data_IF_336747901451
#
_entry.id   IF_336747901451
#
_cell.length_a   1.000
_cell.length_b   1.000
_cell.length_c   1.000
_cell.angle_alpha   90.00
_cell.angle_beta   90.00
_cell.angle_gamma   90.00
#
_symmetry.space_group_name_H-M   'P 1'
#
loop_
_entity.id
_entity.type
_entity.pdbx_description
1 polymer ?
#
# COMPACT_ATOMS: atom_id res chain seq x y z
N UNK A 1 9.55 15.60 30.75
CA UNK A 1 9.32 16.40 29.01
C UNK A 1 8.79 15.70 28.86
N UNK A 2 6.76 15.55 28.23
CA UNK A 2 5.84 14.89 28.09
C UNK A 2 6.21 14.88 26.18
N UNK A 3 6.80 14.27 25.47
CA UNK A 3 6.79 14.71 24.06
C UNK A 3 5.84 14.07 23.44
N UNK A 4 5.11 15.08 22.04
CA UNK A 4 4.24 14.71 21.74
C UNK A 4 4.36 14.22 20.17
N UNK A 5 4.08 13.15 19.56
CA UNK A 5 4.07 12.79 17.74
C UNK A 5 2.82 12.76 17.45
N UNK A 6 2.81 13.17 16.03
CA UNK A 6 1.72 12.70 15.38
C UNK A 6 1.64 11.10 14.41
N UNK A 7 1.64 10.38 15.02
CA UNK A 7 2.33 8.88 14.82
C UNK A 7 1.33 9.09 12.92
N UNK A 8 0.79 9.65 12.65
CA UNK A 8 0.37 9.87 11.14
C UNK A 8 0.92 10.21 10.46
N UNK A 9 1.98 11.57 10.96
CA UNK A 9 3.24 12.34 10.27
C UNK A 9 4.47 11.31 10.16
N UNK A 10 4.64 10.21 10.79
CA UNK A 10 5.62 9.62 10.79
C UNK A 10 5.45 8.12 9.72
N UNK A 11 4.16 8.25 9.51
CA UNK A 11 4.53 7.17 8.15
C UNK A 11 4.48 7.56 7.31
N UNK A 12 3.63 8.46 7.45
CA UNK A 12 3.98 9.60 6.06
C UNK A 12 5.17 9.70 5.77
N UNK A 13 5.83 10.44 6.34
CA UNK A 13 7.83 10.66 6.52
C UNK A 13 7.99 9.49 6.06
N UNK A 14 7.81 8.05 6.52
CA UNK A 14 8.49 6.85 6.04
C UNK A 14 7.95 6.68 4.77
N UNK A 15 6.67 6.56 4.42
CA UNK A 15 6.31 7.06 2.65
C UNK A 15 6.95 7.39 1.99
N UNK A 16 7.09 8.79 2.31
CA UNK A 16 8.02 10.17 1.76
C UNK A 16 9.54 9.12 1.06
N UNK A 17 10.00 8.65 2.37
CA UNK A 17 11.73 8.13 2.13
C UNK A 17 11.08 7.02 1.39
N UNK A 18 10.40 6.15 1.11
CA UNK A 18 10.06 5.19 0.17
C UNK A 18 10.25 5.40 -1.23
N UNK A 19 9.45 6.85 -1.47
CA UNK A 19 9.26 7.56 -2.62
C UNK A 19 11.00 7.99 -3.26
N UNK A 20 11.85 8.06 -2.53
CA UNK A 20 13.31 8.62 -2.69
C UNK A 20 13.96 7.39 -3.09
N UNK A 21 13.61 5.98 -2.74
CA UNK A 21 14.48 4.60 -3.48
C UNK A 21 14.07 3.83 -4.38
N UNK A 22 12.79 4.55 -4.66
CA UNK A 22 11.92 3.94 -6.37
C UNK A 22 12.82 4.84 -6.99
N UNK A 23 11.80 4.26 -8.53
CA UNK A 23 12.27 4.54 -9.79
C UNK A 23 11.39 4.92 -10.48
N UNK A 24 11.83 6.17 -10.71
CA UNK A 24 10.55 7.53 -11.21
C UNK A 24 8.78 7.26 -10.70
N UNK A 25 8.79 6.62 -9.91
CA UNK A 25 7.40 6.20 -9.51
C UNK A 25 6.98 7.18 -7.85
N UNK A 26 6.99 8.14 -8.14
CA UNK A 26 6.60 8.94 -6.63
C UNK A 26 5.28 8.67 -6.62
N UNK A 27 4.93 8.58 -5.06
CA UNK A 27 3.63 8.53 -4.55
C UNK A 27 2.95 6.87 -5.08
N UNK A 28 3.96 6.31 -5.46
CA UNK A 28 3.15 4.81 -5.50
C UNK A 28 2.50 4.21 -4.37
N UNK A 29 2.88 3.97 -2.89
CA UNK A 29 2.52 3.66 -1.56
C UNK A 29 1.12 4.54 -1.00
N UNK A 30 1.24 5.76 -1.50
CA UNK A 30 0.27 6.03 -1.35
C UNK A 30 -1.13 6.51 -2.12
N UNK A 31 -0.88 5.73 -3.23
CA UNK A 31 -1.51 5.39 -4.19
C UNK A 31 -2.43 4.33 -4.11
N UNK A 32 -1.52 3.43 -3.93
CA UNK A 32 -1.93 1.91 -3.18
C UNK A 32 -2.87 1.77 -2.03
N UNK A 33 -2.36 3.03 -1.08
CA UNK A 33 -3.33 3.23 -0.11
C UNK A 33 -4.34 3.46 0.07
N UNK A 34 -4.79 4.44 -1.08
CA UNK A 34 -5.89 5.58 -1.71
C UNK A 34 -7.18 4.75 -2.07
N UNK A 35 -6.42 3.30 -3.13
CA UNK A 35 -7.08 2.13 -3.67
C UNK A 35 -7.49 1.45 -2.78
N UNK A 36 -7.24 0.86 -2.24
CA UNK A 36 -7.07 0.14 -0.29
C UNK A 36 -8.32 0.04 0.04
N UNK A 37 -8.18 1.85 0.54
CA UNK A 37 -9.25 2.44 1.18
C UNK A 37 -10.64 2.43 0.30
N UNK A 38 -10.66 2.83 -0.68
CA UNK A 38 -11.70 2.95 -1.90
C UNK A 38 -12.67 1.55 -1.93
N UNK A 39 -11.53 0.69 -2.28
CA UNK A 39 -12.16 -0.62 -2.46
C UNK A 39 -12.72 -1.40 -1.52
N UNK A 40 -11.99 -1.28 -0.15
CA UNK A 40 -13.10 -1.36 1.55
C UNK A 40 -14.27 -0.88 1.64
N UNK A 41 -13.71 0.45 1.39
CA UNK A 41 -15.25 1.11 1.51
C UNK A 41 -16.51 0.56 0.81
N UNK A 42 -16.30 0.25 -0.83
CA UNK A 42 -17.24 -0.69 -1.12
C UNK A 42 -17.87 -2.01 -0.55
N UNK A 43 -17.16 -2.37 0.34
CA UNK A 43 -17.44 -3.62 0.73
C UNK A 43 -18.03 -3.65 2.09
N UNK A 44 -18.20 -1.84 2.23
CA UNK A 44 -18.94 -1.37 3.76
C UNK A 44 -17.74 -1.59 5.25
N UNK A 45 -16.32 -1.79 5.06
CA UNK A 45 -15.48 -1.30 5.98
C UNK A 45 -15.85 -0.41 6.87
N UNK A 46 -15.18 -0.56 7.93
CA UNK A 46 -15.12 0.53 9.20
C UNK A 46 -14.22 1.33 9.06
N UNK A 47 -14.06 2.06 9.92
CA UNK A 47 -12.57 3.20 9.79
C UNK A 47 -11.56 3.01 9.89
N UNK A 48 -11.81 2.02 10.81
CA UNK A 48 -10.56 1.48 11.68
C UNK A 48 -9.66 0.48 10.54
N UNK A 49 -10.22 -0.46 9.85
CA UNK A 49 -10.04 -1.13 8.77
C UNK A 49 -9.67 -0.30 7.42
N UNK A 50 -10.66 0.85 7.49
CA UNK A 50 -9.82 1.73 6.24
C UNK A 50 -8.57 2.01 6.51
N UNK A 51 -8.28 2.70 7.89
CA UNK A 51 -7.34 3.84 8.30
C UNK A 51 -6.01 2.22 8.67
N UNK A 52 -6.00 1.53 8.63
CA UNK A 52 -5.51 0.04 8.43
C UNK A 52 -4.87 -0.34 6.81
N UNK A 53 -5.67 -0.35 6.09
CA UNK A 53 -5.28 -0.34 5.20
C UNK A 53 -4.65 0.83 4.22
N UNK A 54 -5.24 2.18 4.75
CA UNK A 54 -4.24 3.19 4.40
C UNK A 54 -2.39 3.02 4.71
N UNK A 55 -2.64 2.83 6.07
CA UNK A 55 -1.15 3.15 6.28
C UNK A 55 -0.26 1.78 5.87
N UNK A 56 -0.78 0.74 5.75
CA UNK A 56 -0.36 -0.91 5.19
C UNK A 56 0.10 -0.78 3.64
N UNK A 57 -0.84 0.32 3.04
CA UNK A 57 -0.46 0.51 1.61
C UNK A 57 0.72 1.79 1.51
N UNK A 58 0.76 2.51 2.27
CA UNK A 58 1.71 3.48 2.43
C UNK A 58 3.49 2.63 2.87
N UNK A 59 3.33 1.36 3.38
CA UNK A 59 4.45 1.25 4.11
C UNK A 59 4.58 -0.54 3.40
N UNK A 60 3.43 -0.98 2.35
CA UNK A 60 3.89 -2.35 2.06
C UNK A 60 5.21 -2.76 1.16
N UNK A 61 5.99 -1.93 0.89
CA UNK A 61 7.07 -1.60 0.49
C UNK A 61 8.30 -1.70 0.92
N UNK A 62 7.72 -1.34 2.49
CA UNK A 62 9.06 -0.92 3.37
C UNK A 62 10.25 -1.55 3.21
N UNK A 63 10.22 -2.96 2.69
CA UNK A 63 11.30 -3.92 2.62
C UNK A 63 12.33 -3.97 1.28
N UNK A 64 11.79 -2.74 0.40
CA UNK A 64 12.49 -3.23 -0.61
C UNK A 64 13.75 -2.03 -0.51
N UNK A 65 14.82 -2.82 -0.80
CA UNK A 65 16.40 -2.22 -0.35
C UNK A 65 17.45 -1.52 -1.30
N UNK A 66 16.37 -1.57 -3.02
CA UNK A 66 17.60 -1.18 -3.91
C UNK A 66 16.52 -1.00 -5.39
N UNK A 67 17.20 -0.04 -5.71
CA UNK A 67 15.91 0.42 -7.38
C UNK A 67 15.89 -1.00 -8.27
N UNK A 68 16.80 -1.94 -8.16
CA UNK A 68 17.12 -2.68 -8.79
C UNK A 68 15.93 -3.92 -8.58
N UNK A 69 16.20 -3.87 -7.31
CA UNK A 69 14.71 -4.63 -6.66
C UNK A 69 12.94 -4.45 -7.20
N UNK A 70 13.21 -3.05 -6.91
CA UNK A 70 11.55 -2.14 -6.96
C UNK A 70 11.71 -2.51 -8.72
N UNK A 71 12.83 -1.91 -9.92
CA UNK A 71 12.45 -2.51 -10.93
C UNK A 71 11.81 -3.34 -11.33
N UNK A 72 12.56 -4.33 -10.99
CA UNK A 72 11.60 -6.05 -11.38
C UNK A 72 10.30 -5.84 -10.58
N UNK A 73 9.69 -5.70 -9.83
CA UNK A 73 8.23 -5.41 -8.96
C UNK A 73 7.17 -5.17 -10.07
N UNK A 74 8.13 -3.66 -10.45
CA UNK A 74 6.96 -2.73 -11.40
C UNK A 74 7.32 -3.70 -12.32
N UNK A 75 8.33 -4.02 -13.28
CA UNK A 75 8.31 -4.90 -14.76
C UNK A 75 7.65 -6.08 -14.66
N UNK A 76 8.19 -6.66 -14.06
CA UNK A 76 6.86 -8.37 -13.45
C UNK A 76 5.89 -8.13 -13.24
N UNK A 77 4.97 -8.29 -13.73
CA UNK A 77 2.96 -8.65 -13.03
C UNK A 77 2.95 -9.60 -12.15
N UNK A 78 4.04 -10.52 -12.28
CA UNK A 78 3.63 -11.62 -10.73
C UNK A 78 5.68 -12.19 -10.84
N UNK A 79 6.37 -11.59 -10.13
CA UNK A 79 7.63 -11.72 -9.97
C UNK A 79 7.59 -12.98 -8.88
N UNK A 80 8.39 -14.72 -9.03
CA UNK A 80 8.31 -15.08 -8.29
C UNK A 80 9.66 -14.48 -6.88
N UNK A 81 10.18 -13.29 -7.25
CA UNK A 81 11.36 -13.17 -6.17
C UNK A 81 10.56 -12.23 -5.20
N UNK A 82 9.29 -11.42 -5.12
CA UNK A 82 8.75 -10.31 -4.65
C UNK A 82 8.38 -11.21 -3.23
N UNK A 83 8.64 -11.88 -2.93
CA UNK A 83 8.20 -12.47 -1.09
C UNK A 83 9.63 -12.12 -0.20
N UNK A 84 10.90 -12.03 -0.48
CA UNK A 84 11.79 -11.50 -0.15
C UNK A 84 11.82 -10.40 0.69
N UNK A 85 11.46 -9.02 -0.16
CA UNK A 85 11.37 -8.01 0.78
C UNK A 85 10.17 -7.68 1.51
N UNK A 86 8.95 -7.88 1.22
CA UNK A 86 7.79 -8.51 1.80
C UNK A 86 8.04 -9.30 3.78
N UNK A 87 8.87 -10.35 3.43
CA UNK A 87 9.19 -10.75 4.38
C UNK A 87 10.39 -9.51 5.29
N UNK A 88 10.97 -9.30 4.55
CA UNK A 88 12.07 -8.31 5.38
C UNK A 88 11.11 -7.17 6.20
N UNK A 89 10.08 -6.50 5.04
CA UNK A 89 9.47 -5.01 5.62
C UNK A 89 8.62 -5.67 6.54
N UNK A 90 8.08 -6.69 6.88
CA UNK A 90 7.63 -7.25 7.99
C UNK A 90 8.21 -7.46 8.58
N UNK A 91 9.39 -8.04 9.02
CA UNK A 91 10.39 -8.06 10.51
C UNK A 91 10.97 -6.99 10.47
N UNK A 92 10.63 -5.96 10.06
CA UNK A 92 11.46 -4.57 10.03
C UNK A 92 10.36 -4.14 11.07
N UNK A 93 8.75 -4.23 10.29
CA UNK A 93 7.65 -4.20 11.43
C UNK A 93 7.37 -4.10 12.44
N UNK A 94 7.44 -5.37 12.67
CA UNK A 94 6.90 -6.61 13.60
C UNK A 94 7.87 -6.15 15.06
N UNK A 95 9.43 -5.61 14.73
CA UNK A 95 10.48 -4.69 15.98
C UNK A 95 10.06 -3.72 15.97
N UNK A 96 8.82 -2.73 15.68
CA UNK A 96 8.68 -1.90 16.04
C UNK A 96 6.89 -1.77 16.53
N UNK A 97 6.56 -1.96 17.88
CA UNK A 97 5.70 -1.76 18.26
C UNK A 97 4.18 -1.11 17.99
N UNK A 98 4.55 0.40 17.49
CA UNK A 98 3.25 0.73 16.83
C UNK A 98 2.87 0.67 15.69
N UNK A 99 3.96 -0.12 14.81
CA UNK A 99 3.55 -0.44 13.69
C UNK A 99 3.73 -2.26 13.74
N UNK A 100 3.89 -2.99 14.14
CA UNK A 100 3.68 -4.37 14.56
C UNK A 100 2.18 -4.95 14.02
N UNK A 101 1.35 -4.45 14.07
CA UNK A 101 -0.19 -4.79 13.74
C UNK A 101 -0.18 -4.37 12.15
N UNK A 102 1.12 -3.97 11.04
CA UNK A 102 1.20 -3.89 9.81
C UNK A 102 2.06 -5.02 9.59
N UNK A 103 2.51 -5.79 10.14
CA UNK A 103 3.61 -7.08 9.79
C UNK A 103 2.83 -8.15 9.18
N UNK A 104 1.88 -8.42 9.75
CA UNK A 104 1.08 -10.01 9.52
C UNK A 104 0.75 -9.39 8.00
N UNK A 105 -0.24 -8.47 7.59
CA UNK A 105 -0.44 -8.71 6.22
C UNK A 105 0.40 -7.89 5.13
N UNK A 106 1.60 -7.26 5.68
CA UNK A 106 2.84 -7.04 4.86
C UNK A 106 3.60 -8.11 4.41
N UNK A 107 3.53 -9.20 5.30
CA UNK A 107 4.34 -10.60 4.71
C UNK A 107 3.56 -11.28 3.88
N UNK A 108 2.10 -10.99 3.33
CA UNK A 108 1.50 -11.90 2.91
C UNK A 108 1.29 -11.01 1.58
N UNK A 109 1.76 -9.80 0.93
CA UNK A 109 0.78 -8.73 0.55
C UNK A 109 1.30 -9.27 -1.31
N UNK A 110 1.81 -10.52 -1.13
CA UNK A 110 2.74 -10.93 -2.65
C UNK A 110 1.99 -12.65 -2.60
N UNK A 111 1.45 -13.01 -1.64
CA UNK A 111 0.70 -14.17 -1.85
C UNK A 111 -0.71 -14.41 -2.57
N UNK A 112 -0.73 -15.34 -3.81
CA UNK A 112 -2.01 -15.55 -4.20
C UNK A 112 -2.99 -15.95 -3.38
N UNK A 113 -4.49 -15.47 -4.11
CA UNK A 113 -5.42 -15.90 -3.43
C UNK A 113 -5.59 -17.23 -3.17
N UNK A 114 -5.02 -18.47 -3.81
CA UNK A 114 -5.31 -20.01 -4.44
C UNK A 114 -4.76 -20.30 -3.17
N UNK A 115 -3.50 -19.72 -2.73
CA UNK A 115 -2.72 -20.11 -1.23
C UNK A 115 -3.04 -19.53 -0.10
N UNK A 116 -4.12 -18.39 0.05
CA UNK A 116 -4.79 -17.80 1.14
C UNK A 116 -5.99 -18.66 1.37
N UNK A 117 -6.86 -18.80 0.48
CA UNK A 117 -8.31 -19.17 0.92
C UNK A 117 -8.40 -20.13 1.68
N UNK A 118 -7.76 -21.00 1.63
CA UNK A 118 -8.49 -21.98 3.16
C UNK A 118 -7.88 -21.60 4.30
N UNK A 119 -7.23 -20.89 4.71
CA UNK A 119 -6.83 -20.14 6.17
C UNK A 119 -7.68 -18.46 6.09
N UNK A 120 -8.38 -18.04 5.02
CA UNK A 120 -9.04 -16.84 4.80
C UNK A 120 -9.56 -16.02 6.43
N UNK A 121 -8.84 -14.68 6.52
CA UNK A 121 -9.09 -14.12 7.72
C UNK A 121 -8.94 -12.73 7.44
N UNK A 122 -9.13 -12.03 8.50
CA UNK A 122 -8.83 -10.65 8.05
C UNK A 122 -7.48 -10.17 8.19
N UNK A 123 -6.67 -10.80 7.85
CA UNK A 123 -4.98 -10.63 7.95
C UNK A 123 -4.78 -10.80 5.90
N UNK A 124 -5.41 -11.93 5.76
CA UNK A 124 -4.97 -12.57 4.49
C UNK A 124 -5.70 -11.64 3.58
N UNK A 125 -7.33 -10.99 3.71
CA UNK A 125 -7.81 -10.56 2.98
C UNK A 125 -6.85 -8.96 2.87
N UNK A 126 -6.67 -8.44 4.07
CA UNK A 126 -5.74 -7.30 4.22
C UNK A 126 -4.79 -7.33 2.85
N UNK A 127 -4.00 -8.44 2.89
CA UNK A 127 -2.72 -9.04 2.27
C UNK A 127 -2.87 -8.91 0.31
N UNK A 128 -4.25 -9.38 0.16
CA UNK A 128 -4.93 -9.86 -0.82
C UNK A 128 -4.98 -8.44 -1.46
N UNK A 129 -5.79 -7.77 -0.66
CA UNK A 129 -5.82 -6.31 -1.19
C UNK A 129 -4.85 -5.17 -0.96
N UNK A 130 -3.82 -5.53 -0.51
CA UNK A 130 -2.49 -4.42 -0.57
C UNK A 130 -1.80 -5.55 -2.32
N UNK A 131 -2.30 -6.82 -2.30
CA UNK A 131 -2.00 -7.02 -3.60
C UNK A 131 -2.26 -6.57 -4.60
N UNK A 132 -3.84 -6.45 -4.74
CA UNK A 132 -4.39 -6.12 -6.03
C UNK A 132 -4.21 -4.49 -6.03
N UNK A 133 -4.35 -3.82 -5.12
CA UNK A 133 -4.39 -2.52 -5.63
C UNK A 133 -2.60 -1.87 -5.58
N UNK A 134 -1.88 -2.85 -5.48
CA UNK A 134 -0.40 -2.61 -6.04
C UNK A 134 -0.05 -2.81 -7.32
N UNK A 135 -0.72 -4.30 -7.78
CA UNK A 135 -0.89 -4.60 -9.35
C UNK A 135 -2.03 -3.95 -10.23
N UNK A 136 -2.57 -2.89 -9.60
CA UNK A 136 -3.30 -1.78 -10.24
C UNK A 136 -2.30 -0.97 -10.24
N UNK A 137 -2.04 -0.50 -9.43
CA UNK A 137 -1.21 0.90 -9.51
C UNK A 137 -0.14 0.78 -10.49
N UNK A 138 0.92 -0.43 -10.22
CA UNK A 138 2.06 -0.94 -11.42
C UNK A 138 0.93 -0.49 -12.85
N UNK A 139 -0.37 -1.08 -13.67
CA UNK A 139 -0.76 -0.74 -14.83
C UNK A 139 -0.79 1.02 -15.00
N UNK A 140 -1.42 1.37 -13.84
CA UNK A 140 -2.15 2.52 -13.72
C UNK A 140 -0.89 3.62 -13.82
N UNK A 141 0.13 3.36 -13.17
CA UNK A 141 1.60 3.88 -13.27
C UNK A 141 1.96 4.57 -14.67
N UNK A 142 2.21 3.31 -15.47
CA UNK A 142 2.69 3.17 -16.57
C UNK A 142 1.48 4.10 -17.80
N UNK A 143 0.26 3.88 -17.63
CA UNK A 143 -0.63 4.43 -18.01
C UNK A 143 -0.94 6.51 -18.11
N UNK A 144 -0.53 6.62 -16.55
CA UNK A 144 0.02 8.03 -16.14
C UNK A 144 1.35 8.67 -16.91
N UNK A 145 2.27 7.83 -16.96
CA UNK A 145 3.50 8.56 -17.80
C UNK A 145 2.99 8.66 -19.21
N UNK A 146 2.19 8.10 -20.14
CA UNK A 146 1.90 8.40 -20.63
C UNK A 146 0.63 9.21 -21.10
N UNK A 147 0.02 9.83 -20.00
CA UNK A 147 -1.04 10.70 -20.03
C UNK A 147 -2.15 10.65 -20.62
N UNK A 148 -2.25 8.82 -20.55
CA UNK A 148 -3.55 8.39 -21.17
C UNK A 148 -4.33 7.37 -20.46
N UNK A 149 -4.32 7.75 -19.26
CA UNK A 149 -4.76 6.98 -17.86
C UNK A 149 -6.27 6.38 -17.78
N UNK A 150 -7.05 7.26 -18.23
CA UNK A 150 -8.58 7.15 -18.23
C UNK A 150 -9.16 6.33 -19.38
N UNK A 151 -8.03 6.40 -20.46
CA UNK A 151 -7.90 5.83 -21.97
C UNK A 151 -7.35 4.14 -21.50
N UNK A 152 -6.96 3.77 -20.67
CA UNK A 152 -6.27 2.62 -20.39
C UNK A 152 -7.39 1.63 -19.35
N UNK A 153 -7.90 2.17 -18.49
CA UNK A 153 -8.80 2.13 -17.78
C UNK A 153 -9.81 0.74 -18.05
N UNK A 154 -10.37 0.41 -19.17
CA UNK A 154 -10.67 -0.53 -19.50
C UNK A 154 -10.17 -1.58 -19.80
N UNK A 155 -8.68 -2.01 -20.07
CA UNK A 155 -7.83 -2.79 -20.20
C UNK A 155 -7.17 -2.81 -18.59
N UNK A 156 -6.74 -2.39 -18.36
CA UNK A 156 -6.36 -2.39 -16.77
C UNK A 156 -7.22 -3.31 -16.05
N UNK A 157 -8.78 -2.78 -16.23
CA UNK A 157 -9.97 -3.29 -15.35
C UNK A 157 -10.41 -4.91 -15.90
N UNK A 158 -9.54 -5.17 -17.12
CA UNK A 158 -9.89 -6.52 -17.96
C UNK A 158 -8.69 -7.45 -17.85
N UNK A 159 -7.54 -6.50 -17.86
CA UNK A 159 -6.26 -7.86 -16.98
C UNK A 159 -6.44 -8.15 -15.44
N UNK A 160 -6.81 -6.84 -14.73
CA UNK A 160 -7.23 -7.31 -13.25
C UNK A 160 -8.39 -8.78 -13.10
N UNK A 161 -9.42 -8.22 -13.82
CA UNK A 161 -10.52 -9.41 -13.45
C UNK A 161 -9.84 -10.55 -14.35
N UNK A 162 -9.11 -10.86 -15.13
CA UNK A 162 -8.63 -12.31 -15.31
C UNK A 162 -7.21 -12.92 -14.76
N UNK A 163 -7.17 -12.50 -13.69
CA UNK A 163 -6.65 -13.27 -12.35
C UNK A 163 -7.36 -13.73 -11.06
N UNK A 164 -9.20 -13.18 -11.21
CA UNK A 164 -9.93 -13.30 -10.21
C UNK A 164 -10.03 -14.77 -9.93
N UNK A 165 -9.75 -15.17 -8.39
CA UNK A 165 -10.27 -16.84 -8.05
C UNK A 165 -8.95 -17.08 -7.89
N UNK A 166 -7.77 -16.72 -8.75
CA UNK A 166 -6.17 -17.04 -9.20
C UNK A 166 -5.13 -16.52 -7.79
N UNK A 167 -4.84 -15.06 -8.56
CA UNK A 167 -4.01 -13.78 -7.53
C UNK A 167 -5.20 -13.43 -6.81
N UNK A 168 -5.92 -13.20 -7.24
CA UNK A 168 -7.14 -12.09 -6.35
C UNK A 168 -8.48 -13.07 -5.91
N UNK A 169 -8.58 -12.26 -4.82
CA UNK A 169 -10.03 -12.62 -4.20
C UNK A 169 -11.05 -12.45 -4.73
N UNK A 170 -12.57 -13.02 -5.31
CA UNK A 170 -13.55 -12.61 -5.84
C UNK A 170 -14.47 -11.54 -5.66
N UNK A 171 -14.24 -11.54 -4.10
CA UNK A 171 -14.93 -10.26 -3.79
C UNK A 171 -14.39 -8.73 -3.61
N UNK A 172 -13.09 -9.11 -3.35
CA UNK A 172 -12.00 -7.66 -3.85
C UNK A 172 -11.87 -7.21 -5.17
N UNK A 173 -11.94 -8.13 -6.31
CA UNK A 173 -12.10 -7.98 -7.12
C UNK A 173 -13.61 -7.44 -7.84
N UNK A 174 -14.59 -7.66 -7.26
CA UNK A 174 -15.52 -7.49 -7.68
C UNK A 174 -15.75 -5.95 -6.85
N UNK A 175 -15.31 -5.70 -5.91
CA UNK A 175 -15.42 -4.33 -5.04
C UNK A 175 -14.65 -3.50 -6.48
N UNK A 176 -13.08 -3.57 -6.64
CA UNK A 176 -12.69 -3.18 -7.47
C UNK A 176 -13.62 -2.58 -8.73
N UNK A 177 -13.91 -3.61 -9.28
CA UNK A 177 -14.67 -3.46 -10.74
C UNK A 177 -16.26 -2.75 -10.48
N UNK A 178 -16.42 -1.91 -8.92
CA UNK A 178 -17.65 -1.38 -9.32
C UNK A 178 -16.83 0.37 -8.89
N UNK A 179 -16.05 0.13 -7.96
CA UNK A 179 -15.30 1.47 -7.69
C UNK A 179 -14.83 1.75 -8.77
N UNK A 180 -14.14 1.65 -9.60
CA UNK A 180 -13.27 1.82 -10.71
C UNK A 180 -14.26 1.91 -11.98
N UNK A 181 -15.65 2.27 -11.68
CA UNK A 181 -16.12 2.44 -12.81
C UNK A 181 -16.73 4.03 -12.89
N UNK A 182 -16.40 4.79 -11.90
CA UNK A 182 -15.75 6.42 -11.48
C UNK A 182 -14.84 6.66 -12.33
N UNK A 183 -14.58 7.59 -12.79
CA UNK A 183 -13.48 8.40 -13.04
C UNK A 183 -13.33 8.89 -11.71
N UNK A 184 -13.59 9.49 -10.90
CA UNK A 184 -13.17 10.35 -10.01
C UNK A 184 -12.22 9.15 -8.83
N UNK A 185 -11.72 7.79 -9.31
CA UNK A 185 -11.37 6.52 -8.42
C UNK A 185 -10.25 7.14 -9.30
N UNK A 186 -9.81 7.12 -10.75
CA UNK A 186 -8.57 7.10 -11.34
C UNK A 186 -8.21 8.96 -11.06
N UNK A 187 -8.88 9.53 -11.59
CA UNK A 187 -8.41 10.78 -11.31
C UNK A 187 -7.84 11.37 -9.64
N UNK A 188 -8.36 10.41 -8.70
CA UNK A 188 -7.74 10.77 -7.20
C UNK A 188 -6.28 10.31 -7.06
N UNK A 189 -6.00 9.59 -7.89
CA UNK A 189 -4.41 8.76 -7.87
C UNK A 189 -3.28 9.66 -8.84
N UNK A 190 -3.71 11.08 -9.18
CA UNK A 190 -3.29 12.07 -9.87
C UNK A 190 -2.13 12.71 -8.52
N UNK A 191 -0.90 13.60 -8.91
CA UNK A 191 0.40 13.76 -7.73
C UNK A 191 -0.74 14.94 -6.63
N UNK A 192 -1.75 15.47 -7.72
CA UNK A 192 -2.67 16.78 -6.57
C UNK A 192 -3.53 16.43 -5.64
N UNK A 193 -4.72 15.67 -6.16
CA UNK A 193 -5.59 14.58 -5.44
C UNK A 193 -4.84 13.83 -4.26
N UNK A 194 -3.42 13.05 -4.44
CA UNK A 194 -2.75 12.17 -3.46
C UNK A 194 -2.17 12.62 -2.54
N UNK A 195 -1.61 14.10 -2.53
CA UNK A 195 -0.90 15.25 -2.10
C UNK A 195 -2.35 15.73 -0.87
N UNK A 196 -3.18 16.36 -1.72
CA UNK A 196 -4.41 17.22 -0.89
C UNK A 196 -5.16 15.62 0.10
N UNK A 197 -4.87 14.34 0.04
CA UNK A 197 -5.63 13.35 0.55
C UNK A 197 -4.76 12.96 1.98
N UNK A 198 -3.18 13.46 1.66
CA UNK A 198 -2.19 12.85 2.85
C UNK A 198 -2.02 14.09 3.64
N UNK A 199 -2.50 15.60 2.82
CA UNK A 199 -2.68 16.94 4.23
C UNK A 199 -3.85 16.52 4.76
N UNK A 200 -4.94 15.87 4.43
CA UNK A 200 -6.25 15.93 5.12
C UNK A 200 -6.31 14.91 6.05
N UNK A 201 -5.33 13.80 5.54
CA UNK A 201 -5.72 12.68 6.56
C UNK A 201 -4.63 13.07 8.13
N UNK A 202 -3.46 13.71 7.65
CA UNK A 202 -2.57 14.14 8.57
C UNK A 202 -3.11 15.21 9.61
N UNK A 203 -3.69 16.22 9.16
CA UNK A 203 -4.55 17.23 10.06
C UNK A 203 -5.38 16.19 10.91
N UNK A 204 -6.28 15.62 10.35
CA UNK A 204 -7.52 15.20 11.44
C UNK A 204 -7.10 14.24 12.50
N UNK A 205 -5.43 13.63 12.53
CA UNK A 205 -4.70 12.66 13.19
C UNK A 205 -4.76 13.01 14.70
N UNK A 206 -4.53 12.45 15.66
CA UNK A 206 -4.68 12.90 17.20
C UNK A 206 -2.95 12.86 17.28
N UNK A 207 -2.63 13.65 18.03
CA UNK A 207 -1.33 13.55 18.82
C UNK A 207 -1.11 12.73 19.80
N UNK A 208 -0.03 11.81 19.93
CA UNK A 208 0.00 11.18 20.96
C UNK A 208 1.23 11.26 21.94
N UNK A 209 1.39 11.23 22.73
CA UNK A 209 1.94 11.14 24.07
C UNK A 209 3.65 9.73 23.64
N UNK A 210 4.44 10.19 23.61
CA UNK A 210 5.68 9.51 22.98
C UNK A 210 6.50 9.44 23.79
N UNK A 211 7.28 7.99 23.93
CA UNK A 211 8.91 7.48 24.11
C UNK A 211 10.14 8.63 23.75
N UNK A 212 11.48 8.50 24.36
CA UNK A 212 12.78 8.75 23.68
C UNK A 212 12.88 7.20 22.53
N UNK A 213 12.63 6.16 23.20
CA UNK A 213 12.81 4.60 22.89
C UNK A 213 11.94 4.19 21.25
N UNK A 214 10.98 5.50 21.35
CA UNK A 214 9.69 5.12 20.42
C UNK A 214 10.29 5.92 19.06
N UNK A 215 11.01 7.23 19.40
CA UNK A 215 11.68 8.15 18.36
C UNK A 215 12.60 7.56 18.49
N UNK A 216 13.98 6.64 18.84
CA UNK A 216 14.56 6.03 18.35
C UNK A 216 14.19 4.82 17.60
N UNK A 217 13.25 4.22 17.73
CA UNK A 217 12.51 2.99 16.82
C UNK A 217 12.57 3.78 15.25
N UNK A 218 11.52 4.89 15.55
CA UNK A 218 11.59 5.74 14.10
C UNK A 218 12.76 5.57 13.36
N UNK A 219 13.76 6.55 14.24
CA UNK A 219 15.06 6.95 13.74
C UNK A 219 15.60 5.98 13.25
N UNK A 220 15.64 4.41 13.69
CA UNK A 220 16.11 2.90 12.90
C UNK A 220 15.33 2.54 11.82
N UNK A 221 13.94 2.46 11.74
CA UNK A 221 12.86 2.25 10.74
C UNK A 221 13.58 3.23 9.29
N UNK A 222 13.87 4.68 9.69
CA UNK A 222 14.04 5.37 8.53
C UNK A 222 15.89 4.69 8.47
N UNK A 223 16.87 4.38 8.97
CA UNK A 223 18.13 4.41 8.31
C UNK A 223 18.05 2.83 7.61
N UNK A 224 16.84 1.40 7.95
CA UNK A 224 16.83 0.78 7.01
C UNK A 224 16.22 1.07 5.84
N UNK A 225 15.34 2.00 5.30
CA UNK A 225 14.83 2.77 4.54
C UNK A 225 16.06 3.34 3.28
N UNK A 226 17.07 3.77 4.10
CA UNK A 226 17.47 4.82 2.99
C UNK A 226 19.25 4.30 2.79
N UNK A 227 19.46 3.36 3.86
CA UNK A 227 20.65 2.22 3.29
C UNK A 227 20.36 1.35 2.17
#
# INVERSE_FOLDING_TARGET
MSLFVNFRSVVHALSDSLDLVGINDVHHGKRVGIMAVDILRTLGSNSEEQAMAFDAGLLHDIGVSSSDLHRQLVEDFDWEGSQGHAEYGAHMLAGFPPLAHLAPPIRLHHTHWTELRDHYGKTEQMANLLFLADRIDVLAAVAMLEDRLLEKVPAIREQIAGHVGDMFDPDLVTAFLDVSRKESFWLALESGPVLDYMERVSRDAPQTETSLEILQGVATLFSHVVD
#
